data_IF_325836123994
#
_entry.id   IF_325836123994
#
_cell.length_a   1.000
_cell.length_b   1.000
_cell.length_c   1.000
_cell.angle_alpha   90.00
_cell.angle_beta   90.00
_cell.angle_gamma   90.00
#
_symmetry.space_group_name_H-M   'P 1'
#
loop_
_entity.id
_entity.type
_entity.pdbx_description
1 polymer ?
#
# COMPACT_ATOMS: atom_id res chain seq x y z
N UNK A 1 4.90 -30.67 53.32
CA UNK A 1 4.81 -28.95 53.10
C UNK A 1 3.35 -28.87 53.00
N UNK A 2 3.47 -27.70 53.48
CA UNK A 2 1.57 -27.26 53.41
C UNK A 2 1.64 -26.02 52.77
N UNK A 3 0.24 -25.18 52.22
CA UNK A 3 0.00 -24.45 52.05
C UNK A 3 1.25 -23.68 50.68
N UNK A 4 0.79 -24.82 49.73
CA UNK A 4 1.61 -24.40 48.00
C UNK A 4 1.07 -23.69 47.80
N UNK A 5 1.85 -22.56 47.12
CA UNK A 5 0.78 -21.67 46.33
C UNK A 5 1.49 -21.89 44.86
N UNK A 6 1.40 -22.02 43.36
CA UNK A 6 1.69 -22.06 42.48
C UNK A 6 1.48 -20.79 41.52
N UNK A 7 2.68 -19.71 41.08
CA UNK A 7 2.36 -18.45 40.25
C UNK A 7 3.10 -19.46 38.87
N UNK A 8 2.81 -18.27 37.92
CA UNK A 8 3.33 -18.12 36.43
C UNK A 8 3.92 -17.05 36.49
N UNK A 9 4.66 -16.89 35.46
CA UNK A 9 4.88 -15.47 34.72
C UNK A 9 5.13 -16.29 33.59
N UNK A 10 4.82 -15.09 33.03
CA UNK A 10 4.50 -15.14 30.78
C UNK A 10 4.72 -14.22 30.72
N UNK A 11 5.86 -14.08 29.42
CA UNK A 11 6.19 -12.46 29.19
C UNK A 11 6.43 -13.24 27.65
N UNK A 12 6.00 -12.38 26.53
CA UNK A 12 6.47 -12.34 24.98
C UNK A 12 8.01 -12.46 25.31
N UNK A 13 8.73 -12.57 23.64
CA UNK A 13 10.23 -12.64 23.58
C UNK A 13 10.77 -11.07 23.68
N UNK A 14 10.19 -10.06 23.54
CA UNK A 14 10.22 -8.62 24.29
C UNK A 14 10.29 -8.42 25.87
N UNK A 15 9.69 -9.31 26.39
CA UNK A 15 9.95 -9.28 28.15
C UNK A 15 8.72 -8.61 28.10
N UNK A 16 7.84 -8.45 27.27
CA UNK A 16 6.38 -7.85 28.00
C UNK A 16 5.20 -8.77 29.04
N UNK A 17 5.10 -8.74 29.83
CA UNK A 17 4.72 -9.68 30.48
C UNK A 17 3.13 -9.99 29.90
N UNK A 18 2.44 -11.04 29.97
CA UNK A 18 1.25 -11.77 28.92
C UNK A 18 0.12 -12.33 30.28
N UNK A 19 -0.58 -12.36 30.28
CA UNK A 19 -1.54 -13.11 31.31
C UNK A 19 -1.98 -13.97 30.67
N UNK A 20 -2.34 -15.47 31.50
CA UNK A 20 -2.29 -16.30 31.24
C UNK A 20 -4.18 -16.41 30.93
N UNK A 21 -4.44 -16.94 30.55
CA UNK A 21 -6.22 -17.45 29.86
C UNK A 21 -6.75 -17.87 30.85
N UNK A 22 -5.76 -19.11 31.70
CA UNK A 22 -6.19 -19.84 32.56
C UNK A 22 -5.40 -20.59 33.37
N UNK A 23 -5.05 -20.20 34.90
CA UNK A 23 -4.33 -21.60 35.61
C UNK A 23 -3.39 -20.54 36.13
N UNK A 24 -2.45 -21.25 37.17
CA UNK A 24 -2.12 -22.29 37.53
C UNK A 24 -2.98 -22.81 37.91
N UNK A 25 -4.05 -24.39 37.40
CA UNK A 25 -4.82 -24.91 38.15
C UNK A 25 -4.05 -26.33 38.55
N UNK A 26 -4.40 -26.91 39.77
CA UNK A 26 -4.37 -28.13 40.46
C UNK A 26 -5.16 -29.36 39.93
N UNK A 27 -4.41 -30.18 39.32
CA UNK A 27 -5.14 -31.20 38.75
C UNK A 27 -4.87 -32.61 38.83
N UNK A 28 -4.11 -32.36 40.56
CA UNK A 28 -3.93 -34.12 41.25
C UNK A 28 -2.07 -34.29 41.72
N UNK A 29 -2.36 -34.96 42.76
CA UNK A 29 -0.99 -35.61 42.99
C UNK A 29 -0.93 -37.27 43.13
N UNK A 30 0.62 -37.63 42.76
CA UNK A 30 0.65 -38.90 43.00
C UNK A 30 0.44 -39.55 43.83
N UNK A 31 0.32 -39.13 45.10
CA UNK A 31 -0.29 -40.01 46.27
C UNK A 31 -1.50 -39.31 47.19
N UNK A 32 -2.42 -38.45 46.24
CA UNK A 32 -4.09 -38.26 47.05
C UNK A 32 -3.62 -36.79 47.89
N UNK A 33 -2.71 -36.04 47.96
CA UNK A 33 -2.52 -34.72 48.52
C UNK A 33 -3.55 -34.29 47.96
N UNK A 34 -4.06 -33.32 48.86
CA UNK A 34 -5.00 -32.07 48.54
C UNK A 34 -4.23 -30.43 47.97
N UNK A 35 -4.93 -29.92 47.25
CA UNK A 35 -4.20 -28.55 46.44
C UNK A 35 -3.67 -27.91 48.02
N UNK A 36 -2.39 -27.73 47.65
CA UNK A 36 -1.59 -27.02 48.44
C UNK A 36 -0.68 -28.02 49.46
N UNK A 37 -0.35 -29.02 49.88
CA UNK A 37 -0.04 -30.40 50.32
C UNK A 37 0.46 -31.29 49.66
N UNK A 38 1.81 -31.42 50.23
CA UNK A 38 2.67 -32.17 49.33
C UNK A 38 3.33 -33.25 50.81
N UNK A 39 3.81 -33.99 50.62
CA UNK A 39 4.27 -35.37 51.26
C UNK A 39 5.79 -35.27 50.78
N UNK A 40 6.20 -35.82 52.06
CA UNK A 40 7.75 -36.46 51.36
C UNK A 40 7.73 -36.85 49.82
N UNK A 41 8.01 -36.75 49.14
CA UNK A 41 8.72 -37.75 47.62
C UNK A 41 7.45 -37.46 46.65
N UNK A 42 6.34 -37.31 47.01
CA UNK A 42 4.91 -36.36 46.53
C UNK A 42 5.40 -35.73 45.46
N UNK A 43 4.45 -35.87 44.48
CA UNK A 43 4.74 -34.92 42.87
C UNK A 43 2.89 -34.91 42.94
N UNK A 44 2.95 -33.04 42.86
CA UNK A 44 1.73 -32.77 42.32
C UNK A 44 1.68 -31.63 40.84
N UNK A 45 0.75 -31.90 40.03
CA UNK A 45 0.30 -31.28 38.52
C UNK A 45 -0.47 -29.70 38.77
N UNK A 46 0.02 -29.60 37.92
CA UNK A 46 -0.78 -28.23 37.60
C UNK A 46 -0.76 -28.07 36.32
N UNK A 47 -1.84 -27.63 36.02
CA UNK A 47 -2.24 -27.16 34.23
C UNK A 47 -2.23 -25.46 34.40
N UNK A 48 -1.96 -24.55 32.98
CA UNK A 48 -1.91 -23.38 32.80
C UNK A 48 -2.42 -23.28 30.93
N UNK A 49 -3.08 -22.28 30.88
CA UNK A 49 -3.11 -21.97 29.11
C UNK A 49 -3.28 -20.57 28.97
N UNK A 50 -2.46 -20.48 27.77
CA UNK A 50 -2.76 -19.32 26.94
C UNK A 50 -2.97 -19.10 25.62
N UNK A 51 -3.60 -18.81 25.14
CA UNK A 51 -4.10 -18.93 23.95
C UNK A 51 -3.53 -17.88 22.91
N UNK A 52 -2.41 -18.11 22.32
CA UNK A 52 -1.40 -17.18 21.22
C UNK A 52 -2.27 -15.88 20.14
N UNK A 53 -2.45 -15.27 20.79
CA UNK A 53 -2.73 -13.72 20.23
C UNK A 53 -1.93 -13.27 18.98
N UNK A 54 -2.00 -12.43 18.39
CA UNK A 54 -1.73 -11.19 17.34
C UNK A 54 -0.08 -11.01 18.06
N UNK A 55 -0.36 -10.39 19.44
CA UNK A 55 1.02 -9.67 20.08
C UNK A 55 1.88 -10.70 19.99
N UNK A 56 1.64 -11.95 20.66
CA UNK A 56 2.64 -12.99 20.58
C UNK A 56 3.29 -13.44 19.22
N UNK A 57 2.65 -13.60 18.33
CA UNK A 57 2.73 -14.03 16.80
C UNK A 57 3.85 -12.46 16.35
N UNK A 58 3.27 -11.36 16.42
CA UNK A 58 4.05 -10.37 16.14
C UNK A 58 5.58 -10.65 16.64
N UNK A 59 5.69 -10.44 18.08
CA UNK A 59 6.92 -10.63 18.31
C UNK A 59 7.28 -12.06 18.68
N UNK A 60 7.50 -12.80 17.89
CA UNK A 60 8.25 -14.40 17.58
C UNK A 60 7.63 -15.44 18.91
N UNK A 61 6.61 -15.57 19.40
CA UNK A 61 6.91 -16.50 20.63
C UNK A 61 6.79 -15.85 22.05
N UNK A 62 6.51 -16.47 23.10
CA UNK A 62 6.70 -16.26 24.26
C UNK A 62 7.84 -17.20 25.57
N UNK A 63 7.70 -16.87 26.41
CA UNK A 63 8.50 -17.19 27.68
C UNK A 63 7.56 -17.31 28.75
N UNK A 64 8.07 -18.52 29.65
CA UNK A 64 7.79 -19.13 30.66
C UNK A 64 8.30 -19.55 31.55
N UNK A 65 7.61 -19.12 33.02
CA UNK A 65 8.50 -19.69 34.00
C UNK A 65 7.85 -19.85 35.27
N UNK A 66 7.32 -21.14 35.70
CA UNK A 66 6.77 -21.15 37.28
C UNK A 66 7.31 -21.02 38.39
N UNK A 67 6.51 -20.41 39.68
CA UNK A 67 7.05 -20.99 40.39
C UNK A 67 6.30 -21.25 41.62
N UNK A 68 6.66 -22.12 42.11
CA UNK A 68 5.80 -22.77 43.48
C UNK A 68 6.79 -22.46 45.15
N UNK A 69 6.07 -22.02 45.85
CA UNK A 69 6.53 -21.49 47.33
C UNK A 69 5.33 -21.80 48.55
N UNK A 70 6.05 -21.48 49.57
CA UNK A 70 5.24 -22.05 50.69
C UNK A 70 5.07 -20.55 51.66
N UNK A 71 5.78 -19.62 51.05
CA UNK A 71 6.15 -18.41 51.86
C UNK A 71 7.67 -18.92 53.16
N UNK A 72 8.07 -19.90 53.09
CA UNK A 72 9.65 -20.17 53.53
C UNK A 72 10.12 -21.14 52.58
N UNK A 73 10.05 -21.72 51.79
CA UNK A 73 10.84 -22.54 50.50
C UNK A 73 9.66 -21.73 49.23
N UNK A 74 10.60 -22.12 48.30
CA UNK A 74 10.40 -21.64 47.11
C UNK A 74 11.23 -22.27 46.19
N UNK A 75 10.87 -22.59 44.80
CA UNK A 75 11.95 -23.23 43.67
C UNK A 75 10.81 -22.61 42.51
N UNK A 76 12.00 -22.60 41.28
CA UNK A 76 11.56 -21.80 40.36
C UNK A 76 11.94 -22.98 39.11
N UNK A 77 10.93 -23.36 38.27
CA UNK A 77 11.04 -23.99 37.24
C UNK A 77 12.28 -23.38 35.98
N UNK A 78 12.59 -24.30 35.24
CA UNK A 78 13.35 -24.03 34.12
C UNK A 78 12.47 -22.97 33.29
N UNK A 79 12.97 -21.96 32.64
CA UNK A 79 12.97 -21.14 31.24
C UNK A 79 12.22 -22.21 30.11
N UNK A 80 10.94 -21.90 29.53
CA UNK A 80 10.27 -22.66 28.53
C UNK A 80 10.02 -21.74 27.88
N UNK A 81 10.45 -21.89 26.31
CA UNK A 81 10.15 -20.92 25.38
C UNK A 81 9.65 -21.49 24.22
N UNK A 82 8.73 -20.95 23.90
CA UNK A 82 7.65 -21.34 22.98
C UNK A 82 7.76 -20.33 21.52
N UNK A 83 8.42 -20.91 20.42
CA UNK A 83 8.48 -19.59 18.86
C UNK A 83 7.29 -19.99 18.27
N UNK A 84 6.83 -18.84 17.57
CA UNK A 84 5.54 -19.16 16.96
C UNK A 84 6.31 -18.90 15.09
N UNK A 85 5.70 -19.52 14.04
CA UNK A 85 6.18 -19.81 12.67
C UNK A 85 5.28 -18.45 11.94
N UNK A 86 6.32 -17.65 11.97
CA UNK A 86 6.08 -16.39 10.76
C UNK A 86 6.12 -16.45 9.16
N UNK A 87 5.10 -16.39 8.98
CA UNK A 87 4.53 -16.33 7.51
C UNK A 87 3.51 -14.86 7.10
N UNK A 88 4.54 -14.09 7.05
CA UNK A 88 4.40 -12.60 6.36
C UNK A 88 3.98 -12.57 5.33
N UNK A 89 2.74 -12.13 4.52
CA UNK A 89 2.40 -12.02 3.05
C UNK A 89 1.53 -10.98 3.04
N UNK A 90 1.68 -9.95 1.77
CA UNK A 90 0.82 -9.15 1.37
C UNK A 90 0.30 -9.78 -0.34
N UNK A 91 -0.98 -8.82 -0.42
CA UNK A 91 -1.23 -8.99 -2.23
C UNK A 91 -1.36 -7.76 -2.66
N UNK A 92 -0.87 -7.19 -3.41
CA UNK A 92 -1.41 -5.65 -3.71
C UNK A 92 -2.21 -6.13 -5.09
N UNK A 93 -3.69 -4.93 -5.55
CA UNK A 93 -4.18 -5.28 -6.42
C UNK A 93 -4.38 -3.48 -7.11
N UNK A 94 -4.29 -3.13 -8.54
CA UNK A 94 -4.32 -2.00 -8.94
C UNK A 94 -5.31 -2.22 -10.25
N UNK A 95 -6.73 -1.31 -10.15
CA UNK A 95 -7.59 -1.42 -11.22
C UNK A 95 -7.55 0.34 -11.81
N UNK A 96 -8.06 0.38 -12.78
CA UNK A 96 -8.47 2.11 -13.69
C UNK A 96 -9.71 2.23 -13.61
N UNK A 97 -10.02 3.37 -14.03
CA UNK A 97 -11.54 4.01 -14.44
C UNK A 97 -11.15 5.28 -14.48
N UNK A 98 -11.68 5.85 -15.71
CA UNK A 98 -11.66 7.38 -15.79
C UNK A 98 -12.54 8.11 -14.85
N UNK A 99 -11.71 8.68 -14.37
CA UNK A 99 -12.33 9.87 -13.26
C UNK A 99 -12.79 11.16 -13.57
N UNK A 100 -12.87 11.38 -14.62
CA UNK A 100 -13.13 12.68 -15.46
C UNK A 100 -12.68 12.47 -17.26
N UNK A 101 -13.66 12.84 -17.77
CA UNK A 101 -13.70 12.48 -18.86
C UNK A 101 -13.98 14.45 -19.12
N UNK A 102 -13.27 14.82 -20.43
CA UNK A 102 -13.61 16.24 -20.83
C UNK A 102 -14.74 16.74 -21.52
N UNK A 103 -15.49 15.43 -21.34
CA UNK A 103 -16.54 15.88 -22.29
C UNK A 103 -16.90 15.27 -23.79
N UNK A 104 -15.66 15.10 -23.90
CA UNK A 104 -15.78 13.87 -25.81
C UNK A 104 -16.04 12.97 -25.73
N UNK A 105 -16.53 12.02 -24.69
CA UNK A 105 -17.05 10.48 -24.24
C UNK A 105 -15.86 9.76 -25.19
N UNK A 106 -14.60 10.32 -25.27
CA UNK A 106 -13.30 9.24 -25.88
C UNK A 106 -12.53 9.26 -24.46
N UNK A 107 -11.41 8.38 -24.73
CA UNK A 107 -10.46 8.08 -23.42
C UNK A 107 -9.33 8.99 -24.33
N UNK A 108 -8.66 10.08 -23.73
CA UNK A 108 -7.84 10.46 -24.62
C UNK A 108 -7.09 11.92 -23.66
N UNK A 109 -6.53 13.08 -23.81
CA UNK A 109 -5.80 14.11 -23.54
C UNK A 109 -6.92 15.40 -22.62
N UNK A 110 -6.21 15.14 -21.33
CA UNK A 110 -7.17 16.27 -20.52
C UNK A 110 -7.99 15.29 -19.78
N UNK A 111 -8.28 14.11 -19.98
CA UNK A 111 -8.96 13.10 -18.80
C UNK A 111 -8.11 12.26 -17.74
N UNK A 112 -8.77 12.42 -16.63
CA UNK A 112 -8.01 12.23 -15.45
C UNK A 112 -8.57 10.38 -15.02
N UNK A 113 -7.12 9.75 -15.35
CA UNK A 113 -6.86 8.39 -15.10
C UNK A 113 -7.18 8.03 -12.81
N UNK A 114 -8.13 7.49 -13.05
CA UNK A 114 -7.93 7.04 -11.06
C UNK A 114 -7.52 5.65 -10.93
N UNK A 115 -6.52 5.67 -10.25
CA UNK A 115 -6.04 4.28 -9.71
C UNK A 115 -6.65 3.76 -8.46
N UNK A 116 -7.13 2.84 -8.62
CA UNK A 116 -7.73 2.27 -6.95
C UNK A 116 -7.16 0.51 -6.78
N UNK A 117 -5.91 1.28 -5.62
CA UNK A 117 -4.87 0.19 -5.32
C UNK A 117 -5.59 -0.37 -4.24
N UNK A 118 -5.53 -1.86 -3.95
CA UNK A 118 -5.73 -2.46 -2.50
C UNK A 118 -4.54 -2.98 -2.43
N UNK A 119 -3.99 -2.97 -1.04
CA UNK A 119 -3.17 -3.73 -0.47
C UNK A 119 -4.10 -4.41 0.80
N UNK A 120 -3.99 -6.30 0.67
CA UNK A 120 -4.45 -6.84 1.55
C UNK A 120 -3.16 -7.52 2.45
N UNK A 121 -3.18 -7.53 3.78
CA UNK A 121 -2.42 -8.67 4.31
C UNK A 121 -2.74 -10.04 4.59
N UNK A 122 -2.16 -11.15 3.47
CA UNK A 122 -2.72 -12.66 3.77
C UNK A 122 -1.37 -13.49 4.65
N UNK A 123 -0.56 -12.79 5.06
CA UNK A 123 0.24 -13.26 6.03
C UNK A 123 -0.19 -13.58 7.42
N UNK A 124 0.79 -13.70 8.36
CA UNK A 124 -0.05 -14.45 9.75
C UNK A 124 0.71 -12.90 11.06
N UNK A 125 1.73 -11.90 10.26
CA UNK A 125 1.91 -11.19 10.87
C UNK A 125 1.07 -9.30 10.30
N UNK A 126 1.06 -8.92 11.59
CA UNK A 126 1.17 -7.25 11.23
C UNK A 126 1.87 -7.00 10.19
N UNK A 127 1.56 -6.20 9.18
CA UNK A 127 2.60 -5.53 8.46
C UNK A 127 2.41 -4.07 8.80
N UNK A 128 3.53 -3.33 8.83
CA UNK A 128 4.15 -1.96 9.14
C UNK A 128 4.39 -0.86 7.93
N UNK A 129 4.64 0.34 8.00
CA UNK A 129 5.60 1.26 7.31
C UNK A 129 5.45 0.38 5.46
N UNK A 130 3.97 0.75 5.09
CA UNK A 130 3.79 0.43 3.79
C UNK A 130 4.02 1.53 2.73
N UNK A 131 5.12 1.04 1.78
CA UNK A 131 5.31 1.93 0.95
C UNK A 131 5.12 1.79 -0.39
N UNK A 132 4.90 2.42 -1.50
CA UNK A 132 5.09 1.88 -2.43
C UNK A 132 5.96 2.63 -4.06
N UNK A 133 6.14 2.10 -4.69
CA UNK A 133 6.85 2.11 -6.02
C UNK A 133 6.18 2.07 -7.00
N UNK A 134 6.04 3.18 -7.95
CA UNK A 134 5.29 3.20 -9.05
C UNK A 134 5.87 3.31 -10.17
N UNK A 135 5.68 2.63 -11.12
CA UNK A 135 6.02 2.17 -12.46
C UNK A 135 5.13 2.24 -13.39
N UNK A 136 5.51 3.33 -14.41
CA UNK A 136 4.35 4.23 -14.97
C UNK A 136 5.06 3.88 -16.46
N UNK A 137 4.52 3.68 -17.87
CA UNK A 137 5.10 3.76 -18.95
C UNK A 137 3.71 4.15 -20.01
N UNK A 138 4.21 5.30 -21.47
CA UNK A 138 3.28 5.02 -22.35
C UNK A 138 3.19 3.79 -22.96
N UNK A 139 2.46 3.80 -24.66
CA UNK A 139 2.61 2.94 -25.10
C UNK A 139 3.86 2.77 -25.91
N UNK A 140 5.07 3.57 -25.88
CA UNK A 140 6.07 3.77 -26.61
C UNK A 140 7.19 3.29 -25.67
N UNK A 141 6.90 3.00 -24.62
CA UNK A 141 7.99 2.40 -23.20
C UNK A 141 8.53 3.90 -22.44
N UNK A 142 8.27 5.29 -22.95
CA UNK A 142 8.38 6.61 -22.35
C UNK A 142 8.02 6.67 -20.98
N UNK A 143 8.77 6.89 -20.14
CA UNK A 143 8.71 6.87 -19.06
C UNK A 143 7.38 7.88 -18.03
N UNK A 144 6.12 7.82 -17.58
CA UNK A 144 5.50 8.82 -16.79
C UNK A 144 5.70 8.70 -15.49
N UNK A 145 5.08 9.72 -14.78
CA UNK A 145 4.62 9.80 -13.13
C UNK A 145 3.33 10.00 -12.45
N UNK A 146 2.35 9.74 -11.90
CA UNK A 146 1.56 9.78 -11.30
C UNK A 146 1.31 11.11 -11.09
N UNK A 147 0.41 12.56 -11.46
CA UNK A 147 -0.14 13.46 -11.52
C UNK A 147 -0.24 13.29 -9.96
N UNK A 148 -1.15 12.38 -9.03
CA UNK A 148 -1.59 12.79 -7.82
C UNK A 148 -1.09 11.57 -7.07
N UNK A 149 0.18 10.94 -6.19
CA UNK A 149 0.73 10.13 -5.58
C UNK A 149 -0.18 9.25 -4.99
N UNK A 150 -0.07 7.92 -4.21
CA UNK A 150 -1.06 7.33 -3.77
C UNK A 150 -1.59 7.70 -2.48
N UNK A 151 -2.58 8.00 -2.29
CA UNK A 151 -3.42 8.59 -0.98
C UNK A 151 -3.87 7.71 -0.48
N UNK A 152 -3.86 7.53 1.22
CA UNK A 152 -5.27 6.49 2.07
C UNK A 152 -6.34 7.33 1.37
N UNK A 153 -7.63 5.80 1.09
CA UNK A 153 -8.53 6.36 1.27
C UNK A 153 -9.59 5.50 2.33
N UNK A 154 -9.23 4.38 2.62
CA UNK A 154 -10.47 3.33 3.48
C UNK A 154 -9.55 2.47 4.64
N UNK A 155 -10.34 1.24 5.04
CA UNK A 155 -9.37 0.31 5.72
C UNK A 155 -10.63 -0.42 5.94
N UNK A 156 -10.59 -1.61 5.77
CA UNK A 156 -11.13 -2.40 6.57
C UNK A 156 -11.83 -2.77 8.19
N UNK A 157 -10.71 -2.84 8.66
CA UNK A 157 -10.42 -2.93 10.48
C UNK A 157 -9.74 -1.79 11.24
N UNK A 158 -10.04 -1.06 10.45
CA UNK A 158 -10.26 0.98 11.05
C UNK A 158 -8.09 0.80 11.60
N UNK A 159 -7.46 0.00 11.00
CA UNK A 159 -5.72 0.02 11.32
C UNK A 159 -5.70 1.70 10.78
N UNK A 160 -4.01 2.73 11.35
CA UNK A 160 -4.23 3.59 10.46
C UNK A 160 -3.47 3.24 9.42
N UNK A 161 -3.44 4.55 8.62
CA UNK A 161 -2.36 4.05 7.31
C UNK A 161 -1.17 3.71 7.46
N UNK A 162 -0.96 2.74 6.36
CA UNK A 162 0.61 2.03 6.42
C UNK A 162 0.75 1.00 7.28
N UNK A 163 -0.39 0.72 8.40
CA UNK A 163 -0.44 -0.59 9.49
C UNK A 163 -1.60 -1.17 9.03
N UNK A 164 -1.17 -2.40 8.48
CA UNK A 164 -1.90 -3.43 8.05
C UNK A 164 -2.41 -5.13 8.81
N UNK A 165 -3.55 -5.20 9.70
CA UNK A 165 -3.74 -6.20 10.72
C UNK A 165 -3.97 -7.41 9.65
N UNK A 166 -3.55 -8.28 9.95
CA UNK A 166 -3.80 -10.17 9.49
C UNK A 166 -5.22 -9.65 9.11
N UNK A 167 -5.55 -9.89 7.46
CA UNK A 167 -6.77 -10.30 7.08
C UNK A 167 -7.75 -9.02 6.31
N UNK A 168 -6.46 -7.91 6.68
CA UNK A 168 -7.39 -6.33 6.97
C UNK A 168 -6.84 -6.11 5.27
N UNK A 169 -7.96 -5.23 4.28
CA UNK A 169 -7.45 -4.34 3.38
C UNK A 169 -7.13 -3.03 3.50
N UNK A 170 -7.09 -2.16 3.08
CA UNK A 170 -6.27 -0.77 2.57
C UNK A 170 -6.63 -0.63 1.35
N UNK A 171 -7.15 0.85 0.98
CA UNK A 171 -7.67 1.10 -0.41
C UNK A 171 -7.36 2.76 -0.17
N UNK A 172 -6.26 2.68 -1.22
CA UNK A 172 -5.14 3.93 -2.13
C UNK A 172 -6.22 4.21 -2.89
N UNK A 173 -5.94 5.76 -3.66
CA UNK A 173 -6.39 6.15 -4.78
C UNK A 173 -5.04 6.82 -4.83
N UNK A 174 -4.99 6.52 -6.56
CA UNK A 174 -3.94 7.51 -7.57
C UNK A 174 -4.53 7.98 -8.63
N UNK A 175 -3.62 9.46 -9.32
CA UNK A 175 -4.75 10.04 -10.71
C UNK A 175 -3.39 10.13 -11.68
N UNK A 176 -3.53 10.19 -12.49
CA UNK A 176 -2.68 10.63 -13.97
C UNK A 176 -3.73 11.38 -15.13
N UNK A 177 -3.49 12.06 -15.60
CA UNK A 177 -3.99 13.15 -15.97
C UNK A 177 -3.11 13.01 -17.80
N UNK A 178 -3.61 12.20 -18.60
CA UNK A 178 -3.80 11.98 -19.76
C UNK A 178 -3.28 13.34 -21.22
N UNK A 179 -1.65 13.49 -21.31
CA UNK A 179 -1.58 14.67 -22.13
C UNK A 179 -1.57 13.62 -23.46
N UNK A 180 -1.61 14.75 -24.66
CA UNK A 180 -2.00 14.79 -25.99
C UNK A 180 -0.71 13.94 -26.34
N UNK A 181 0.50 13.94 -25.82
CA UNK A 181 1.82 13.47 -26.10
C UNK A 181 1.51 11.84 -25.68
N UNK A 182 0.81 11.54 -24.71
CA UNK A 182 0.64 10.08 -24.45
C UNK A 182 -0.69 9.28 -25.05
N UNK A 183 -2.07 10.02 -25.06
CA UNK A 183 -2.73 9.80 -26.14
C UNK A 183 -2.22 9.23 -27.45
N UNK A 184 -0.95 10.18 -27.99
CA UNK A 184 -0.86 9.50 -29.50
C UNK A 184 0.60 8.31 -29.23
N UNK A 185 0.44 7.92 -28.14
CA UNK A 185 0.97 6.40 -27.94
C UNK A 185 0.07 5.18 -27.68
N UNK A 186 -1.39 5.82 -27.50
CA UNK A 186 -2.72 4.63 -27.71
C UNK A 186 -2.64 4.18 -26.40
N UNK A 187 -1.72 3.74 -25.50
CA UNK A 187 -2.22 3.66 -24.13
C UNK A 187 -1.25 3.79 -22.96
N UNK A 188 -1.35 3.64 -21.77
CA UNK A 188 -1.03 3.91 -20.99
C UNK A 188 -0.75 2.62 -19.84
N UNK A 189 0.50 1.87 -19.45
CA UNK A 189 0.61 0.76 -18.43
C UNK A 189 1.44 1.74 -17.44
N UNK A 190 0.68 0.64 -16.05
CA UNK A 190 1.00 1.14 -14.93
C UNK A 190 0.82 0.08 -13.94
N UNK A 191 2.27 -0.22 -13.16
CA UNK A 191 2.68 -1.10 -12.34
C UNK A 191 2.63 -0.81 -11.06
N UNK A 192 1.94 -0.70 -9.85
CA UNK A 192 2.73 -0.22 -8.37
C UNK A 192 3.19 -1.44 -7.44
N UNK A 193 4.39 -1.34 -7.05
CA UNK A 193 4.64 -2.35 -5.96
C UNK A 193 5.09 -1.78 -4.65
N UNK A 194 3.96 -2.44 -3.59
CA UNK A 194 4.06 -2.66 -2.58
C UNK A 194 4.77 -2.95 -1.39
N UNK A 195 5.36 -2.73 -0.85
CA UNK A 195 6.73 -3.22 0.25
C UNK A 195 5.98 -2.57 1.77
N UNK A 196 6.00 -3.83 2.96
CA UNK A 196 5.85 -3.44 4.07
C UNK A 196 6.57 -4.01 4.71
N UNK A 197 6.99 -3.83 6.02
CA UNK A 197 7.93 -4.15 7.30
C UNK A 197 6.94 -4.85 8.37
N UNK A 198 7.93 -6.12 8.80
CA UNK A 198 7.24 -7.32 9.62
C UNK A 198 8.56 -7.22 10.91
N UNK A 199 8.16 -7.65 12.19
CA UNK A 199 9.07 -8.31 12.88
C UNK A 199 9.94 -9.14 12.21
N UNK A 200 9.99 -9.94 11.29
CA UNK A 200 10.52 -11.09 10.78
C UNK A 200 11.20 -10.78 9.18
N UNK A 201 11.22 -9.20 9.01
CA UNK A 201 11.69 -8.87 8.03
C UNK A 201 10.62 -8.01 6.96
N UNK A 202 10.89 -7.78 5.73
CA UNK A 202 10.16 -6.85 4.25
C UNK A 202 9.22 -7.98 3.52
N UNK A 203 7.83 -7.62 3.52
CA UNK A 203 7.36 -8.18 2.30
C UNK A 203 7.48 -7.31 1.46
N UNK A 204 7.25 -8.40 0.34
CA UNK A 204 6.54 -7.42 -1.53
C UNK A 204 5.64 -7.58 -2.13
N UNK A 205 4.84 -7.25 -3.14
CA UNK A 205 4.08 -8.18 -3.64
C UNK A 205 4.08 -6.83 -4.68
N UNK A 206 3.98 -7.30 -6.49
CA UNK A 206 3.77 -6.31 -7.49
C UNK A 206 1.92 -6.44 -7.84
N UNK A 207 1.70 -5.49 -7.99
CA UNK A 207 0.14 -4.96 -8.34
C UNK A 207 -0.25 -5.75 -9.82
N UNK A 208 -1.14 -6.66 -9.30
CA UNK A 208 -1.98 -7.32 -9.85
C UNK A 208 -3.50 -6.87 -10.92
N UNK A 209 -3.57 -6.63 -12.04
CA UNK A 209 -4.94 -5.72 -12.63
C UNK A 209 -6.51 -6.09 -12.20
N UNK A 210 -6.34 -7.11 -11.56
CA UNK A 210 -7.76 -7.41 -10.81
C UNK A 210 -8.51 -8.45 -11.53
N UNK A 211 -7.96 -8.69 -13.45
CA UNK A 211 -8.50 -9.71 -14.24
C UNK A 211 -7.96 -10.92 -14.42
N UNK A 212 -8.42 -11.53 -13.57
CA UNK A 212 -7.82 -13.19 -14.22
C UNK A 212 -8.32 -14.37 -15.39
N UNK A 213 -9.30 -13.28 -15.81
CA UNK A 213 -9.57 -14.07 -17.26
C UNK A 213 -9.14 -13.85 -18.68
N UNK A 214 -8.18 -12.97 -18.91
CA UNK A 214 -7.13 -12.79 -20.01
C UNK A 214 -5.76 -14.40 -19.66
N UNK A 215 -5.99 -14.99 -18.78
CA UNK A 215 -5.31 -16.22 -18.45
C UNK A 215 -4.04 -15.65 -17.43
N UNK A 216 -3.30 -14.70 -17.41
CA UNK A 216 -2.45 -14.81 -15.90
C UNK A 216 -3.19 -14.02 -15.29
N UNK A 217 -3.01 -14.25 -13.99
CA UNK A 217 -3.25 -13.93 -12.26
C UNK A 217 -2.38 -14.06 -11.35
N UNK A 218 -1.60 -13.22 -11.97
CA UNK A 218 0.04 -12.81 -10.79
C UNK A 218 0.59 -11.37 -12.15
N UNK A 219 0.82 -10.64 -10.58
CA UNK A 219 1.91 -8.87 -11.17
C UNK A 219 1.51 -9.00 -12.55
N UNK A 220 0.11 -8.62 -13.14
CA UNK A 220 -0.28 -7.73 -14.24
C UNK A 220 -0.40 -6.57 -14.04
N UNK A 221 0.37 -5.81 -15.00
CA UNK A 221 0.50 -4.08 -15.21
C UNK A 221 -1.54 -4.06 -15.63
N UNK A 222 -1.89 -2.94 -14.99
CA UNK A 222 -3.22 -1.74 -15.32
C UNK A 222 -2.86 -1.10 -16.87
N UNK A 223 -3.58 -1.83 -17.28
CA UNK A 223 -3.34 -1.12 -18.77
C UNK A 223 -4.74 -0.07 -19.22
N UNK A 224 -4.69 0.65 -19.66
CA UNK A 224 -5.56 1.76 -20.39
C UNK A 224 -5.12 2.36 -21.70
N UNK A 225 -6.39 1.53 -22.36
CA UNK A 225 -6.40 2.00 -23.82
C UNK A 225 -6.49 3.24 -24.34
N UNK A 226 -5.91 4.57 -24.91
CA UNK A 226 -7.06 5.25 -25.64
C UNK A 226 -7.48 4.86 -26.97
N UNK A 227 -8.88 6.11 -26.40
CA UNK A 227 -9.85 5.78 -27.84
C UNK A 227 -8.98 6.17 -29.40
N UNK A 228 -8.71 5.10 -29.96
CA UNK A 228 -8.20 5.22 -31.22
C UNK A 228 -8.92 6.09 -32.47
N UNK A 229 -10.17 5.59 -32.45
CA UNK A 229 -11.05 6.06 -33.34
C UNK A 229 -12.61 6.65 -32.83
N UNK A 230 -12.94 8.02 -32.93
CA UNK A 230 -14.30 8.37 -32.57
C UNK A 230 -15.28 7.83 -33.27
N UNK A 231 -15.85 6.51 -32.88
CA UNK A 231 -16.81 5.93 -33.64
C UNK A 231 -18.51 7.17 -33.28
N UNK A 232 -17.94 8.35 -31.80
CA UNK A 232 -18.98 9.33 -31.80
C UNK A 232 -19.28 9.86 -33.12
N UNK A 233 -20.20 10.37 -33.10
CA UNK A 233 -20.68 11.41 -34.05
C UNK A 233 -20.95 12.78 -33.83
N UNK A 234 -20.37 13.05 -32.38
CA UNK A 234 -21.21 14.16 -31.58
C UNK A 234 -19.88 15.14 -32.18
N UNK A 235 -19.94 16.56 -32.06
CA UNK A 235 -19.62 17.45 -32.42
C UNK A 235 -18.45 17.45 -31.25
N UNK A 236 -17.15 17.81 -31.34
CA UNK A 236 -16.59 18.03 -30.68
C UNK A 236 -15.28 18.90 -31.15
N UNK A 237 -15.65 20.46 -30.99
CA UNK A 237 -14.70 21.19 -31.23
C UNK A 237 -13.31 21.52 -29.86
N UNK A 238 -12.15 21.21 -30.40
CA UNK A 238 -11.18 21.69 -29.99
C UNK A 238 -9.64 22.37 -30.80
N UNK A 239 -9.48 23.24 -29.63
CA UNK A 239 -8.34 24.55 -30.22
C UNK A 239 -6.96 24.19 -29.36
N UNK A 240 -5.41 23.94 -30.05
CA UNK A 240 -4.75 23.80 -29.46
C UNK A 240 -3.95 24.90 -30.03
N UNK A 241 -3.37 25.69 -29.30
CA UNK A 241 -2.33 26.99 -29.16
C UNK A 241 -1.00 27.04 -28.98
N UNK A 242 0.13 26.68 -29.31
CA UNK A 242 1.17 27.24 -28.81
C UNK A 242 2.11 28.38 -29.36
N UNK A 243 3.12 29.04 -28.78
CA UNK A 243 3.46 30.66 -29.15
C UNK A 243 4.68 30.01 -29.06
N UNK A 244 5.93 30.38 -29.10
CA UNK A 244 7.19 30.45 -29.10
C UNK A 244 8.30 31.80 -29.57
N UNK A 245 9.07 32.14 -29.01
CA UNK A 245 9.72 33.32 -29.85
C UNK A 245 10.95 33.66 -29.62
N UNK A 246 11.25 34.10 -31.29
CA UNK A 246 13.24 34.05 -31.07
C UNK A 246 13.58 35.88 -31.38
N UNK A 247 14.77 36.15 -31.03
CA UNK A 247 15.26 36.84 -31.15
C UNK A 247 16.07 36.98 -32.48
N UNK A 248 15.79 38.06 -33.28
CA UNK A 248 16.71 38.28 -34.32
C UNK A 248 17.70 39.66 -33.95
N UNK A 249 18.85 39.44 -33.72
CA UNK A 249 19.83 40.76 -33.47
C UNK A 249 20.38 40.89 -34.79
N UNK A 250 20.03 41.94 -34.88
CA UNK A 250 19.98 42.48 -36.08
C UNK A 250 21.46 43.38 -36.18
N UNK A 251 22.32 43.70 -35.27
CA UNK A 251 23.57 44.23 -35.40
C UNK A 251 24.47 43.36 -34.66
N UNK A 252 24.44 41.93 -34.44
CA UNK A 252 25.53 40.61 -33.90
C UNK A 252 26.14 41.62 -32.81
N UNK A 253 25.16 42.23 -31.77
CA UNK A 253 25.67 43.16 -29.89
C UNK A 253 25.27 42.35 -28.80
N UNK A 254 24.62 41.33 -29.18
CA UNK A 254 23.49 40.69 -28.44
C UNK A 254 22.13 40.77 -28.24
N UNK A 255 21.34 40.19 -27.73
CA UNK A 255 19.79 40.67 -27.64
C UNK A 255 19.28 41.93 -26.67
N UNK A 256 19.52 42.94 -27.78
CA UNK A 256 19.54 44.78 -26.97
C UNK A 256 18.60 45.55 -27.72
N UNK A 257 18.78 46.97 -27.61
CA UNK A 257 17.90 47.84 -27.79
C UNK A 257 17.51 47.88 -29.47
N UNK A 258 16.71 47.71 -30.54
CA UNK A 258 17.24 47.57 -31.26
C UNK A 258 16.46 46.73 -32.40
N UNK A 259 16.56 45.59 -31.72
CA UNK A 259 16.55 43.97 -32.37
C UNK A 259 15.12 43.74 -32.63
N UNK A 260 14.75 42.73 -33.45
CA UNK A 260 13.83 42.02 -33.39
C UNK A 260 13.38 40.73 -32.86
N UNK A 261 12.21 40.90 -32.12
CA UNK A 261 11.62 39.50 -31.35
C UNK A 261 10.52 39.10 -32.93
N UNK A 262 10.59 37.89 -33.07
CA UNK A 262 9.43 37.35 -34.18
C UNK A 262 8.74 36.16 -32.80
N UNK A 263 7.64 36.20 -32.87
CA UNK A 263 6.87 35.09 -32.18
C UNK A 263 5.98 34.52 -33.35
N UNK A 264 6.21 32.90 -33.10
CA UNK A 264 5.36 32.08 -34.13
C UNK A 264 4.61 31.41 -33.43
N UNK A 265 3.37 32.01 -33.79
CA UNK A 265 1.98 31.03 -33.02
C UNK A 265 1.67 30.31 -34.00
N UNK A 266 1.32 28.93 -33.50
CA UNK A 266 0.84 27.76 -34.08
C UNK A 266 -0.58 27.69 -33.55
N UNK A 267 -1.61 27.08 -34.11
CA UNK A 267 -3.05 27.21 -33.99
C UNK A 267 -3.32 25.78 -34.24
N UNK A 268 -3.82 24.79 -33.66
CA UNK A 268 -4.22 23.25 -34.48
C UNK A 268 -5.74 23.75 -33.85
N UNK A 269 -6.27 23.00 -34.74
CA UNK A 269 -7.68 22.18 -34.74
C UNK A 269 -7.76 20.64 -33.89
N UNK A 270 -7.71 20.39 -33.09
CA UNK A 270 -7.40 19.56 -32.55
C UNK A 270 -8.67 18.40 -31.95
N UNK A 271 -9.73 18.55 -32.12
CA UNK A 271 -11.22 18.22 -32.36
C UNK A 271 -11.30 18.08 -33.84
N UNK A 272 -12.77 17.23 -34.04
CA UNK A 272 -13.49 16.13 -34.67
C UNK A 272 -14.54 17.33 -35.35
N UNK A 273 -14.61 18.24 -36.03
CA UNK A 273 -14.99 19.24 -36.37
C UNK A 273 -14.52 20.71 -37.00
N UNK A 274 -14.87 20.93 -37.90
CA UNK A 274 -14.51 22.35 -38.83
C UNK A 274 -14.96 23.54 -37.67
N UNK A 275 -13.58 24.02 -37.15
CA UNK A 275 -13.86 25.34 -36.55
C UNK A 275 -13.34 26.66 -37.62
N UNK A 276 -14.51 27.33 -37.38
CA UNK A 276 -14.34 28.69 -38.42
C UNK A 276 -14.79 29.94 -37.84
N UNK A 277 -14.02 30.95 -38.15
CA UNK A 277 -14.24 32.23 -38.05
C UNK A 277 -12.96 32.53 -36.60
N UNK A 278 -11.80 32.09 -36.95
CA UNK A 278 -10.93 31.65 -35.88
C UNK A 278 -10.36 33.23 -35.61
N UNK A 279 -10.70 34.06 -33.90
CA UNK A 279 -9.67 35.19 -34.10
C UNK A 279 -8.63 34.70 -33.14
N UNK A 280 -7.30 35.38 -33.35
CA UNK A 280 -6.18 35.62 -32.03
C UNK A 280 -6.13 36.81 -31.94
N UNK A 281 -6.17 36.71 -30.74
CA UNK A 281 -5.69 38.43 -29.63
C UNK A 281 -4.14 37.98 -29.26
N UNK A 282 -3.60 38.56 -28.80
CA UNK A 282 -2.00 38.50 -28.67
C UNK A 282 -2.20 40.16 -28.23
N UNK A 283 -1.55 39.71 -26.48
CA UNK A 283 -1.78 40.99 -25.82
C UNK A 283 -0.18 40.97 -25.07
N UNK A 284 1.11 42.13 -25.34
CA UNK A 284 2.29 42.35 -25.06
C UNK A 284 2.27 42.97 -23.82
N UNK A 285 2.66 42.39 -23.02
CA UNK A 285 2.99 43.25 -21.39
C UNK A 285 4.91 42.73 -21.00
N UNK A 286 5.23 44.70 -20.64
CA UNK A 286 6.28 44.25 -20.05
C UNK A 286 6.12 43.82 -18.55
N UNK A 287 7.23 42.84 -18.15
CA UNK A 287 7.32 42.30 -16.99
C UNK A 287 7.52 42.87 -15.85
#
# INVERSE_FOLDING_TARGET
>A
LNNITVSDTLTDLNGNTLNLDSGPSFSGSDQGSALGTLQPGETSNYTAFYIIDQTVMDNGGLVNVATATNGTVSDTSNTVTTTVVASPSLEVTKIASINTDDGDGLIGADDIIKYTITVKNTGNLTLTNLTFTDVMTDGNGGALSLTIAPAFDSTTKGSAPRTIKVGEVQTWNAYYTITEAVEQTGRVINSIVGTASTTSGQVSDTSDNGDDGDGNTVDDATVVEMSTTSTDTTAYPRLGITKTASVNDINSDGNNLGDDITYTIRVENTGNVVLSNLTLTDNLTDG
#
